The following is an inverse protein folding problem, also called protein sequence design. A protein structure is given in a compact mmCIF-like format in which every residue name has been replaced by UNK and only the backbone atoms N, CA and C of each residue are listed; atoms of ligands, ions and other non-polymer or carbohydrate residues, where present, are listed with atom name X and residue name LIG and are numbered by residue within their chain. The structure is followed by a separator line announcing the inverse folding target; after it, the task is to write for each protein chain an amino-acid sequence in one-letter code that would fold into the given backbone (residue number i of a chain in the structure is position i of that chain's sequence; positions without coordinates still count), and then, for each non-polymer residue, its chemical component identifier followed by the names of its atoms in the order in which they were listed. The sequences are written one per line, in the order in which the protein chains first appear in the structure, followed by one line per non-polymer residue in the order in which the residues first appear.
data_IF_866614177012
#
_entry.id   IF_866614177012
#
_cell.length_a   1.000
_cell.length_b   1.000
_cell.length_c   1.000
_cell.angle_alpha   90.00
_cell.angle_beta   90.00
_cell.angle_gamma   90.00
#
_symmetry.space_group_name_H-M   'P 1'
#
loop_
_entity.id
_entity.type
_entity.pdbx_description
1 polymer ?
#
# COMPACT_ATOMS: atom_id res chain seq x y z
N UNK A 1 41.57 -0.30 -2.85
CA UNK A 1 41.55 -1.68 -3.59
C UNK A 1 41.13 -2.68 -1.96
N UNK A 2 42.01 -3.07 -1.38
CA UNK A 2 41.41 -3.30 -0.41
C UNK A 2 39.96 -2.68 0.51
N UNK A 3 39.45 -1.80 0.61
CA UNK A 3 38.69 -0.81 1.04
C UNK A 3 37.11 -0.94 0.11
N UNK A 4 37.63 -1.48 -1.43
CA UNK A 4 36.43 -1.79 -2.24
C UNK A 4 35.94 -3.37 -2.07
N UNK A 5 36.83 -3.92 -1.92
CA UNK A 5 36.49 -5.65 -1.76
C UNK A 5 36.17 -5.72 -0.04
N UNK A 6 36.34 -5.20 0.73
CA UNK A 6 35.73 -5.49 1.71
C UNK A 6 34.52 -4.83 1.88
N UNK A 7 34.16 -3.44 1.43
CA UNK A 7 32.57 -3.12 1.07
C UNK A 7 31.76 -4.26 0.01
N UNK A 8 32.64 -5.00 -0.89
CA UNK A 8 31.44 -5.65 -0.97
C UNK A 8 30.71 -7.19 -0.22
N UNK A 9 32.43 -8.04 0.59
CA UNK A 9 32.21 -8.33 0.95
C UNK A 9 30.95 -7.85 2.30
N UNK A 10 31.03 -6.99 3.25
CA UNK A 10 30.13 -6.78 3.88
C UNK A 10 28.69 -6.22 3.09
N UNK A 11 28.54 -5.82 1.99
CA UNK A 11 27.35 -5.92 1.09
C UNK A 11 26.83 -7.27 0.75
N UNK A 12 27.41 -8.28 0.18
CA UNK A 12 27.27 -9.37 0.18
C UNK A 12 26.32 -10.06 1.29
N UNK A 13 27.73 -10.26 2.25
CA UNK A 13 27.30 -10.36 3.64
C UNK A 13 25.77 -9.90 4.14
N UNK A 14 25.59 -8.09 3.63
CA UNK A 14 24.33 -7.91 4.76
C UNK A 14 23.16 -8.18 3.59
N UNK A 15 23.29 -8.72 2.03
CA UNK A 15 22.06 -8.76 1.67
C UNK A 15 21.97 -10.54 1.94
N UNK A 16 22.76 -11.38 2.05
CA UNK A 16 22.44 -12.24 2.44
C UNK A 16 21.34 -12.66 4.08
N UNK A 17 21.44 -11.24 4.81
CA UNK A 17 20.53 -11.37 6.43
C UNK A 17 19.52 -10.42 5.94
N UNK A 18 19.02 -9.75 4.52
CA UNK A 18 18.10 -8.95 4.66
C UNK A 18 17.39 -9.73 3.76
N UNK A 19 15.97 -10.54 4.96
CA UNK A 19 14.68 -10.57 3.88
C UNK A 19 14.40 -9.27 3.54
N UNK A 20 13.69 -10.01 2.73
CA UNK A 20 13.15 -8.48 1.92
C UNK A 20 11.30 -7.90 2.88
N UNK A 21 11.64 -7.30 3.10
CA UNK A 21 10.49 -7.26 3.80
C UNK A 21 9.00 -6.73 3.04
N UNK A 22 8.25 -8.03 2.40
CA UNK A 22 6.93 -7.85 1.76
C UNK A 22 6.36 -6.71 2.19
N UNK A 23 5.95 -6.88 3.41
CA UNK A 23 4.68 -6.16 4.05
C UNK A 23 5.00 -4.73 4.12
N UNK A 24 6.78 -4.75 3.95
CA UNK A 24 6.44 -3.29 4.07
C UNK A 24 6.55 -2.42 2.77
N UNK A 25 7.13 -3.11 1.48
CA UNK A 25 6.72 -2.94 0.51
C UNK A 25 5.64 -2.91 -0.05
N UNK A 26 4.58 -3.95 0.27
CA UNK A 26 3.37 -3.51 -0.24
C UNK A 26 2.31 -2.28 0.75
N UNK A 27 3.02 -2.12 1.91
CA UNK A 27 2.43 -0.44 2.40
C UNK A 27 3.09 0.24 1.65
N UNK A 28 4.51 0.22 1.18
CA UNK A 28 4.84 1.44 1.00
C UNK A 28 4.26 1.53 -0.81
N UNK A 29 3.71 0.63 -1.56
CA UNK A 29 3.24 0.39 -2.54
C UNK A 29 1.53 1.45 -2.63
N UNK A 30 0.78 0.72 -2.01
CA UNK A 30 -0.26 1.31 -0.57
C UNK A 30 -0.49 2.93 -0.89
N UNK A 31 0.33 3.19 0.31
CA UNK A 31 0.80 5.01 0.25
C UNK A 31 0.78 5.56 -1.06
N UNK A 32 1.71 5.08 -2.23
CA UNK A 32 1.97 5.67 -3.38
C UNK A 32 0.75 6.08 -4.35
N UNK A 33 -0.42 4.49 -4.40
CA UNK A 33 -1.37 4.76 -5.06
C UNK A 33 -2.18 5.87 -4.13
N UNK A 34 -2.23 5.88 -3.06
CA UNK A 34 -3.44 6.69 -2.22
C UNK A 34 -2.49 8.31 -2.67
N UNK A 35 -1.71 8.11 -2.44
CA UNK A 35 -0.67 10.17 -2.69
C UNK A 35 -0.91 10.02 -4.05
N UNK A 36 -1.00 8.92 -5.17
CA UNK A 36 -1.35 9.73 -6.16
C UNK A 36 -2.72 9.95 -6.79
N UNK A 37 -3.79 9.12 -6.17
CA UNK A 37 -5.18 9.41 -6.26
C UNK A 37 -5.48 10.65 -5.69
N UNK A 38 -4.85 10.81 -4.08
CA UNK A 38 -5.28 12.48 -3.69
C UNK A 38 -5.01 13.83 -4.72
N UNK A 39 -3.73 13.40 -5.13
CA UNK A 39 -3.25 14.30 -5.91
C UNK A 39 -4.20 14.60 -7.24
N UNK A 40 -4.65 13.46 -7.96
CA UNK A 40 -5.55 13.74 -9.12
C UNK A 40 -7.27 14.09 -8.24
N UNK A 41 -7.47 13.89 -7.16
CA UNK A 41 -8.68 14.44 -6.80
C UNK A 41 -8.12 16.24 -6.89
N UNK A 42 -7.12 16.34 -6.12
CA UNK A 42 -7.11 18.13 -5.75
C UNK A 42 -6.82 18.53 -6.97
N UNK A 43 -6.55 18.41 -8.12
CA UNK A 43 -6.34 18.58 -9.79
C UNK A 43 -7.73 18.17 -10.28
N UNK A 44 -8.52 17.65 -10.29
CA UNK A 44 -10.19 17.60 -10.75
C UNK A 44 -10.88 18.36 -9.60
N UNK A 45 -10.35 18.80 -8.50
CA UNK A 45 -11.50 19.96 -8.04
C UNK A 45 -11.01 21.34 -8.04
N UNK A 46 -9.97 21.76 -9.33
CA UNK A 46 -9.38 22.74 -9.32
C UNK A 46 -8.22 23.62 -8.37
N UNK A 47 -7.76 22.36 -7.90
CA UNK A 47 -6.49 22.42 -6.89
C UNK A 47 -6.92 23.02 -5.89
N UNK A 48 -8.02 23.21 -4.61
CA UNK A 48 -8.12 23.80 -3.75
C UNK A 48 -6.88 23.54 -2.78
N UNK A 49 -6.17 22.77 -2.72
CA UNK A 49 -4.89 22.55 -1.96
C UNK A 49 -3.88 22.88 -2.57
N UNK A 50 -2.46 23.45 -1.72
CA UNK A 50 -1.28 23.32 -2.32
C UNK A 50 -0.49 22.40 -2.83
N UNK A 51 -0.43 22.18 -3.95
CA UNK A 51 0.39 20.94 -4.12
C UNK A 51 1.65 20.46 -3.17
N UNK A 52 1.97 19.33 -2.54
CA UNK A 52 3.26 19.12 -1.77
C UNK A 52 4.55 19.03 -3.04
N UNK A 53 5.63 19.35 -2.47
CA UNK A 53 6.86 18.60 -2.92
C UNK A 53 6.78 17.62 -2.47
N UNK A 54 6.36 16.58 -3.62
CA UNK A 54 7.20 15.16 -3.56
C UNK A 54 8.09 14.95 -3.13
N UNK A 55 8.94 15.69 -3.61
CA UNK A 55 10.66 14.64 -3.38
C UNK A 55 10.86 14.96 -2.16
N UNK A 56 10.12 16.01 -1.33
CA UNK A 56 10.50 16.24 0.37
C UNK A 56 9.14 15.04 1.01
N UNK A 57 8.40 15.16 0.31
CA UNK A 57 7.48 13.88 0.98
C UNK A 57 7.34 12.41 1.17
N UNK A 58 8.05 12.08 -0.18
CA UNK A 58 8.19 11.05 -0.32
C UNK A 58 9.47 10.37 -0.88
N UNK A 59 10.76 10.18 -0.81
CA UNK A 59 11.57 9.62 -1.15
C UNK A 59 12.29 8.69 -0.19
N UNK A 60 12.57 6.99 -0.95
CA UNK A 60 12.59 5.86 -0.64
C UNK A 60 13.65 5.75 0.81
N UNK A 61 14.65 6.31 0.94
CA UNK A 61 15.33 6.65 2.23
C UNK A 61 14.81 7.51 3.55
N UNK A 62 13.56 8.18 3.25
CA UNK A 62 12.85 9.00 3.78
C UNK A 62 11.88 7.80 4.80
N UNK A 63 10.70 7.29 3.90
CA UNK A 63 9.50 6.13 4.15
C UNK A 63 10.02 5.22 4.59
N UNK A 64 11.45 5.06 4.33
CA UNK A 64 12.21 3.44 4.90
C UNK A 64 12.46 3.73 6.91
N UNK A 65 13.25 4.53 6.65
CA UNK A 65 13.45 5.47 7.80
C UNK A 65 12.48 5.32 8.82
N UNK A 66 11.06 6.37 8.15
CA UNK A 66 9.64 6.52 8.71
C UNK A 66 9.12 5.33 9.34
N UNK A 67 8.81 4.10 8.46
CA UNK A 67 8.58 2.91 8.59
C UNK A 67 9.24 1.90 9.93
N UNK A 68 10.80 2.18 10.08
CA UNK A 68 11.51 1.22 10.61
C UNK A 68 11.39 2.07 12.29
N UNK A 69 11.04 3.81 12.27
CA UNK A 69 10.76 4.26 13.44
C UNK A 69 9.38 3.95 14.36
N UNK A 70 8.51 3.97 12.70
CA UNK A 70 7.15 3.50 13.37
C UNK A 70 7.21 2.37 14.36
N UNK A 71 7.35 1.23 13.65
CA UNK A 71 7.47 -0.47 13.95
C UNK A 71 8.25 -0.69 15.28
N UNK A 72 9.18 0.51 15.46
CA UNK A 72 10.07 0.25 16.72
C UNK A 72 9.28 0.72 18.13
N UNK A 73 8.93 2.21 17.91
CA UNK A 73 7.75 3.39 18.55
C UNK A 73 6.62 2.59 19.17
N UNK A 74 6.90 2.51 20.92
CA UNK A 74 5.99 2.00 21.50
C UNK A 74 4.67 2.76 20.89
N UNK A 75 4.41 3.78 20.48
CA UNK A 75 3.39 4.31 20.01
C UNK A 75 3.39 5.54 19.13
N UNK A 76 2.42 5.86 18.08
CA UNK A 76 2.86 6.96 17.20
C UNK A 76 3.09 8.27 17.69
N UNK A 77 2.28 8.16 18.58
CA UNK A 77 2.80 9.99 19.08
C UNK A 77 3.53 10.07 19.91
N UNK A 78 4.75 9.03 20.14
CA UNK A 78 6.03 9.51 20.71
C UNK A 78 7.16 10.23 19.41
N UNK A 79 6.48 9.67 18.25
CA UNK A 79 7.33 10.38 17.44
C UNK A 79 7.40 11.91 17.12
N UNK A 80 6.40 12.57 17.84
CA UNK A 80 5.80 13.86 17.62
C UNK A 80 6.22 13.91 19.31
N UNK A 81 7.01 13.98 19.96
CA UNK A 81 7.35 14.39 21.35
C UNK A 81 7.83 15.63 20.85
N UNK A 82 8.53 15.77 20.22
CA UNK A 82 8.95 17.41 19.81
C UNK A 82 8.53 18.15 19.14
N UNK A 83 6.74 17.83 18.59
CA UNK A 83 6.24 18.74 17.95
C UNK A 83 4.99 18.26 18.70
N UNK A 84 3.94 19.25 19.69
CA UNK A 84 2.58 19.06 19.83
C UNK A 84 1.53 19.45 19.23
N UNK A 85 1.67 20.33 18.54
CA UNK A 85 0.91 20.71 17.00
C UNK A 85 1.15 19.35 16.20
N UNK A 86 1.74 18.67 15.88
CA UNK A 86 1.96 17.90 14.92
C UNK A 86 0.94 16.72 15.64
N UNK A 87 1.20 15.96 17.09
CA UNK A 87 0.20 15.16 17.58
C UNK A 87 -1.46 15.39 17.63
N UNK A 88 -1.39 16.87 17.69
CA UNK A 88 -2.37 16.87 18.47
C UNK A 88 -3.30 16.73 16.50
N UNK A 89 -2.84 17.16 15.39
CA UNK A 89 -2.89 17.49 13.77
C UNK A 89 -3.20 15.44 13.72
N UNK A 90 -1.92 14.78 14.36
CA UNK A 90 -2.48 13.56 14.16
C UNK A 90 -3.66 12.53 14.42
N UNK A 91 -3.89 13.11 15.73
CA UNK A 91 -5.43 12.46 16.25
C UNK A 91 -6.71 12.59 16.19
N UNK A 92 -6.63 14.34 15.69
CA UNK A 92 -7.58 15.07 14.83
C UNK A 92 -7.87 14.35 13.47
N UNK A 93 -7.07 14.17 12.74
CA UNK A 93 -7.00 12.99 11.33
C UNK A 93 -7.42 12.10 11.62
N UNK A 94 -6.93 11.45 13.23
CA UNK A 94 -6.98 10.01 13.19
C UNK A 94 -8.63 9.78 14.01
N UNK A 95 -9.21 10.49 14.62
CA UNK A 95 -10.76 10.55 15.09
C UNK A 95 -11.73 10.88 13.96
N UNK A 96 -11.43 11.06 12.56
CA UNK A 96 -11.73 11.46 11.72
C UNK A 96 -11.63 10.63 11.06
N UNK A 97 -10.97 9.95 10.98
CA UNK A 97 -11.17 8.59 10.13
C UNK A 97 -11.91 7.59 10.78
N UNK A 98 -11.56 7.32 11.66
CA UNK A 98 -12.28 6.44 12.73
C UNK A 98 -13.69 6.88 12.66
N UNK A 99 -13.75 7.73 12.71
CA UNK A 99 -15.67 8.49 12.73
C UNK A 99 -16.09 8.07 11.53
N UNK A 100 -15.60 8.03 10.17
CA UNK A 100 -15.94 8.09 8.76
C UNK A 100 -16.11 6.63 8.52
N UNK A 101 -15.66 5.72 9.19
CA UNK A 101 -14.87 4.03 8.59
C UNK A 101 -15.43 3.43 9.72
N UNK A 102 -15.94 1.90 9.37
CA UNK A 102 -16.79 1.16 10.51
C UNK A 102 -15.95 1.03 11.12
N UNK A 103 -16.58 0.48 12.33
CA UNK A 103 -15.86 0.30 13.40
C UNK A 103 -14.68 -1.92 13.24
N UNK A 104 -15.32 -2.12 12.44
CA UNK A 104 -14.68 -3.37 11.45
C UNK A 104 -13.31 -3.09 10.58
N UNK A 105 -13.45 -1.92 10.38
CA UNK A 105 -12.50 -1.61 9.07
C UNK A 105 -11.19 -1.57 10.05
N UNK A 106 -10.99 -1.05 11.16
CA UNK A 106 -9.40 -1.49 12.03
C UNK A 106 -9.48 -2.79 12.54
N UNK A 107 -10.16 -3.42 12.21
CA UNK A 107 -10.27 -4.97 13.22
C UNK A 107 -9.70 -5.91 12.23
N UNK A 108 -8.37 -5.54 12.69
CA UNK A 108 -7.28 -6.76 12.20
C UNK A 108 -7.70 -8.57 11.90
N UNK A 109 -7.94 -8.47 10.59
CA UNK A 109 -8.97 -9.94 10.53
C UNK A 109 -8.05 -11.29 10.96
N UNK A 110 -8.28 -11.24 12.26
CA UNK A 110 -7.85 -12.96 12.55
C UNK A 110 -7.76 -14.05 12.03
N UNK A 111 -6.95 -14.35 11.18
CA UNK A 111 -6.92 -15.42 10.00
C UNK A 111 -7.57 -16.38 10.23
N UNK A 112 -8.11 -16.99 10.90
CA UNK A 112 -8.74 -18.66 11.08
C UNK A 112 -9.10 -18.98 9.85
N UNK A 113 -7.47 -19.52 9.86
CA UNK A 113 -7.00 -20.89 8.60
C UNK A 113 -8.81 -21.65 8.57
N UNK A 114 -9.02 -21.45 8.16
CA UNK A 114 -10.35 -22.46 7.63
C UNK A 114 -9.84 -23.32 6.32
N UNK A 115 -9.20 -24.39 6.78
CA UNK A 115 -8.69 -25.80 5.71
C UNK A 115 -10.36 -26.19 5.49
N UNK A 116 -10.22 -25.76 4.12
CA UNK A 116 -11.38 -26.20 3.08
C UNK A 116 -10.90 -26.85 1.90
N UNK A 117 -9.80 -27.86 2.44
CA UNK A 117 -8.93 -29.27 1.77
C UNK A 117 -10.42 -29.92 1.37
N UNK A 118 -11.41 -29.66 0.39
CA UNK A 118 -12.83 -30.31 0.24
C UNK A 118 -12.10 -31.39 -1.31
N UNK A 119 -11.34 -32.55 -0.77
CA UNK A 119 -10.79 -33.61 -1.80
C UNK A 119 -12.71 -33.57 -2.54
N UNK A 120 -12.00 -33.53 -3.76
CA UNK A 120 -13.67 -33.63 -4.98
C UNK A 120 -12.85 -34.71 -5.31
N UNK A 121 -13.45 -35.99 -5.12
CA UNK A 121 -13.05 -37.59 -5.96
C UNK A 121 -13.13 -37.30 -7.57
N UNK A 122 -12.33 -38.06 -8.29
CA UNK A 122 -12.25 -37.97 -9.70
C UNK A 122 -13.60 -38.67 -10.24
N UNK A 123 -13.72 -38.45 -11.22
CA UNK A 123 -14.07 -39.64 -12.18
C UNK A 123 -13.53 -39.89 -13.78
N UNK A 124 -13.13 -40.69 -13.93
CA UNK A 124 -12.12 -41.08 -15.63
C UNK A 124 -12.86 -41.10 -16.40
N UNK A 125 -12.79 -40.83 -17.49
CA UNK A 125 -12.65 -41.11 -18.65
C UNK A 125 -12.40 -40.23 -19.87
N UNK A 126 -11.31 -41.01 -21.00
CA UNK A 126 -10.38 -40.57 -22.54
C UNK A 126 -10.78 -39.30 -22.89
N UNK A 127 -9.36 -40.00 -23.84
CA UNK A 127 -8.99 -38.40 -24.73
C UNK A 127 -9.61 -38.32 -26.00
N UNK A 128 -9.82 -37.17 -26.19
CA UNK A 128 -8.85 -36.68 -27.86
C UNK A 128 -9.16 -35.12 -27.85
N UNK A 129 -7.64 -34.88 -28.85
CA UNK A 129 -7.05 -33.82 -28.88
C UNK A 129 -8.19 -32.95 -29.94
N UNK A 130 -7.82 -31.51 -30.22
CA UNK A 130 -7.86 -30.40 -30.84
C UNK A 130 -7.23 -29.26 -30.57
N UNK A 131 -6.85 -28.80 -31.09
CA UNK A 131 -6.23 -27.34 -30.93
C UNK A 131 -6.62 -26.04 -30.76
N UNK A 132 -5.68 -24.72 -29.75
CA UNK A 132 -5.72 -23.34 -29.99
C UNK A 132 -7.14 -22.73 -29.64
N UNK A 133 -7.42 -22.31 -28.81
CA UNK A 133 -7.79 -20.72 -28.70
C UNK A 133 -7.74 -20.33 -27.36
N UNK A 134 -6.66 -19.11 -27.23
CA UNK A 134 -6.86 -18.10 -26.39
C UNK A 134 -8.22 -17.36 -26.00
N UNK A 135 -8.67 -16.95 -24.84
CA UNK A 135 -9.52 -16.34 -24.39
C UNK A 135 -8.94 -14.81 -23.80
N UNK A 136 -9.33 -13.61 -24.82
CA UNK A 136 -9.29 -12.19 -24.30
C UNK A 136 -9.67 -11.87 -22.95
N UNK A 137 -9.17 -11.56 -21.71
CA UNK A 137 -10.40 -11.57 -20.71
C UNK A 137 -10.35 -9.74 -21.24
N UNK A 138 -11.81 -9.58 -21.37
CA UNK A 138 -11.95 -8.04 -21.33
C UNK A 138 -11.43 -7.25 -20.26
N UNK A 139 -11.00 -6.25 -20.66
CA UNK A 139 -10.67 -4.96 -20.14
C UNK A 139 -12.06 -4.29 -19.43
N UNK A 140 -12.92 -4.77 -18.27
CA UNK A 140 -13.56 -3.71 -18.10
C UNK A 140 -13.10 -3.04 -16.99
N UNK A 141 -12.19 -1.96 -17.08
CA UNK A 141 -12.04 -0.64 -16.60
C UNK A 141 -12.96 0.58 -17.38
N UNK A 142 -13.53 1.28 -17.16
CA UNK A 142 -14.33 2.34 -16.51
C UNK A 142 -15.93 2.96 -16.93
N UNK A 143 -16.39 2.75 -15.65
CA UNK A 143 -18.19 3.42 -15.99
C UNK A 143 -17.93 4.72 -14.91
N UNK A 144 -16.93 5.85 -15.25
CA UNK A 144 -16.90 7.02 -14.63
C UNK A 144 -18.33 7.51 -13.86
N UNK A 145 -18.16 7.27 -12.91
CA UNK A 145 -19.30 7.57 -11.86
C UNK A 145 -20.00 8.93 -11.92
N UNK A 146 -18.83 9.92 -12.52
CA UNK A 146 -19.32 11.29 -12.39
C UNK A 146 -20.00 11.57 -14.27
N UNK A 147 -20.25 10.41 -14.87
CA UNK A 147 -21.21 10.98 -15.83
C UNK A 147 -22.40 11.25 -15.83
N UNK A 148 -23.07 11.34 -14.72
CA UNK A 148 -24.41 11.46 -14.48
C UNK A 148 -24.67 13.37 -13.58
N UNK A 149 -23.27 14.14 -13.73
CA UNK A 149 -23.43 15.44 -13.16
C UNK A 149 -23.95 16.23 -14.71
N UNK A 150 -24.71 16.50 -14.66
CA UNK A 150 -25.19 17.61 -15.65
C UNK A 150 -25.08 18.98 -15.15
N UNK A 151 -24.29 19.99 -15.59
CA UNK A 151 -24.63 21.35 -15.25
C UNK A 151 -25.85 21.53 -16.65
N UNK A 152 -26.78 22.27 -16.07
CA UNK A 152 -27.36 23.31 -16.56
C UNK A 152 -26.90 24.88 -17.23
N UNK A 153 -26.92 24.97 -18.41
CA UNK A 153 -26.82 26.31 -18.50
C UNK A 153 -27.48 27.09 -18.36
#
# INVERSE_FOLDING_TARGET
IVAYNEFLKWKEKKLQNNDFDLDAAHSFCQWQCCLQMGLYLNQLLGTPLSEPDLSRLYTGTLVHRLYQELKSAPSVENLFILSPKMAQLYLVLLNTVESMVSPDFFQKMTKTRSESGKKRKAPNKKKTAILCTVPETQHLCSVNRFASLKVDD
#
